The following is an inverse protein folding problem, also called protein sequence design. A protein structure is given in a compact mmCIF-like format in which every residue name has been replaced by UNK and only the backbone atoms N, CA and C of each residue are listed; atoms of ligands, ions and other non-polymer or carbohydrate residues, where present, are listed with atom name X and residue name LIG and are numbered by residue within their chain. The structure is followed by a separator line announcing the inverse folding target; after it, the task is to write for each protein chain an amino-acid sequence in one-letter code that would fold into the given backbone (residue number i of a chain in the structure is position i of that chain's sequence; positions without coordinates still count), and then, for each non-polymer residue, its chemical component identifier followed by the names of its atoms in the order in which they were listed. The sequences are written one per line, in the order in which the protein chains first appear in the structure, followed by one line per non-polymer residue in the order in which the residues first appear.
data_IF_293705358729
#
_entry.id   IF_293705358729
#
_cell.length_a   1.000
_cell.length_b   1.000
_cell.length_c   1.000
_cell.angle_alpha   90.00
_cell.angle_beta   90.00
_cell.angle_gamma   90.00
#
_symmetry.space_group_name_H-M   'P 1'
#
loop_
_entity.id
_entity.type
_entity.pdbx_description
1 polymer ?
#
# COMPACT_ATOMS: atom_id res chain seq x y z
N UNK A 1 -14.30 -10.37 -36.05
CA UNK A 1 -13.53 -9.40 -37.23
C UNK A 1 -13.61 -7.98 -36.64
N UNK A 2 -12.77 -7.46 -36.12
CA UNK A 2 -12.10 -5.93 -35.89
C UNK A 2 -11.60 -5.54 -36.06
N UNK A 3 -11.10 -4.46 -37.10
CA UNK A 3 -10.14 -3.74 -37.54
C UNK A 3 -9.17 -3.51 -37.00
N UNK A 4 -7.74 -3.08 -36.55
CA UNK A 4 -6.71 -2.66 -35.40
C UNK A 4 -6.13 -1.51 -36.00
N UNK A 5 -7.27 -0.73 -37.03
CA UNK A 5 -6.48 0.38 -38.06
C UNK A 5 -7.05 1.95 -37.00
N UNK A 6 -8.01 2.03 -36.02
CA UNK A 6 -8.24 3.33 -35.11
C UNK A 6 -7.63 3.30 -34.11
N UNK A 7 -6.73 2.44 -33.51
CA UNK A 7 -6.38 2.74 -32.14
C UNK A 7 -4.68 3.45 -32.23
N UNK A 8 -3.85 2.83 -33.60
CA UNK A 8 -3.11 3.49 -33.90
C UNK A 8 -2.94 5.49 -34.03
N UNK A 9 -3.96 5.99 -34.90
CA UNK A 9 -3.64 6.93 -34.73
C UNK A 9 -4.07 7.96 -33.34
N UNK A 10 -4.65 7.63 -32.38
CA UNK A 10 -4.76 8.61 -31.35
C UNK A 10 -3.59 8.40 -30.39
N UNK A 11 -2.09 7.66 -30.95
CA UNK A 11 -1.23 7.66 -29.72
C UNK A 11 -0.39 8.45 -30.84
N UNK A 12 -0.11 8.81 -31.69
CA UNK A 12 0.78 9.92 -32.51
C UNK A 12 0.46 10.83 -32.23
N UNK A 13 -0.60 11.72 -31.74
CA UNK A 13 -1.06 13.50 -31.11
C UNK A 13 -0.23 13.62 -29.43
N UNK A 14 -0.11 12.41 -29.20
CA UNK A 14 0.52 12.54 -27.87
C UNK A 14 1.96 12.82 -27.32
N UNK A 15 2.88 12.86 -28.37
CA UNK A 15 4.21 13.05 -28.39
C UNK A 15 5.18 14.61 -28.31
N UNK A 16 3.91 15.21 -28.65
CA UNK A 16 4.57 16.79 -29.29
C UNK A 16 5.17 17.38 -28.03
N UNK A 17 4.89 17.08 -27.27
CA UNK A 17 5.21 18.13 -25.92
C UNK A 17 6.88 17.62 -25.31
N UNK A 18 7.60 18.30 -25.86
CA UNK A 18 9.58 18.74 -25.40
C UNK A 18 9.31 19.14 -23.67
N UNK A 19 8.99 18.25 -22.59
CA UNK A 19 9.34 19.25 -21.68
C UNK A 19 11.10 19.76 -21.51
N UNK A 20 11.64 20.72 -21.62
CA UNK A 20 13.01 20.66 -20.87
C UNK A 20 13.17 20.39 -19.26
N UNK A 21 13.26 19.19 -19.12
CA UNK A 21 14.01 19.34 -17.42
C UNK A 21 14.80 20.10 -17.01
N UNK A 22 14.57 20.53 -15.84
CA UNK A 22 15.23 21.18 -15.35
C UNK A 22 16.03 20.41 -13.89
N UNK A 23 17.06 19.98 -14.03
CA UNK A 23 17.70 19.24 -12.68
C UNK A 23 18.45 20.10 -12.03
N UNK A 24 17.97 20.63 -11.15
CA UNK A 24 19.02 20.67 -9.60
C UNK A 24 18.33 21.03 -8.70
N UNK A 25 16.97 20.40 -8.08
CA UNK A 25 16.52 20.15 -6.66
C UNK A 25 16.54 19.29 -5.92
N UNK A 26 17.30 18.15 -6.30
CA UNK A 26 16.37 16.94 -5.91
C UNK A 26 17.12 16.80 -4.39
N UNK A 27 18.28 17.15 -3.92
CA UNK A 27 18.66 16.82 -1.99
C UNK A 27 17.93 17.63 -1.55
N UNK A 28 17.97 19.00 -1.40
CA UNK A 28 17.49 19.32 -0.37
C UNK A 28 15.86 19.37 -0.17
N UNK A 29 14.87 19.10 -1.13
CA UNK A 29 13.97 18.15 -1.16
C UNK A 29 13.33 17.56 -0.06
N UNK A 30 14.60 16.43 -0.22
CA UNK A 30 14.37 15.06 0.38
C UNK A 30 14.12 15.18 2.24
N UNK A 31 14.95 16.23 2.82
CA UNK A 31 15.19 17.12 4.03
C UNK A 31 14.00 18.29 4.75
N UNK A 32 13.20 18.37 3.76
CA UNK A 32 11.67 19.13 4.20
C UNK A 32 10.75 18.02 4.17
N UNK A 33 10.84 16.96 3.41
CA UNK A 33 9.30 16.21 3.27
C UNK A 33 9.20 15.67 4.86
N UNK A 34 7.43 16.09 4.69
CA UNK A 34 6.58 15.83 6.19
C UNK A 34 6.35 14.33 5.96
N UNK A 35 6.53 14.02 7.28
CA UNK A 35 6.56 12.70 7.79
C UNK A 35 5.68 12.14 8.68
N UNK A 36 5.33 11.32 8.67
CA UNK A 36 3.73 10.98 10.04
C UNK A 36 4.27 9.42 10.76
N UNK A 37 4.70 8.62 10.30
CA UNK A 37 5.28 7.22 10.62
C UNK A 37 6.15 7.43 11.85
N UNK A 38 6.97 7.91 11.82
CA UNK A 38 7.91 8.12 13.40
C UNK A 38 7.57 8.81 14.74
N UNK A 39 6.30 9.57 14.18
CA UNK A 39 5.65 10.35 15.29
C UNK A 39 4.30 10.51 15.82
N UNK A 40 3.71 10.12 14.74
CA UNK A 40 2.00 10.29 14.38
C UNK A 40 1.50 11.22 14.36
N UNK A 41 2.61 12.30 13.84
CA UNK A 41 2.19 13.64 13.30
C UNK A 41 3.06 13.81 12.51
N UNK A 42 2.65 14.85 11.58
CA UNK A 42 3.35 16.06 10.47
C UNK A 42 4.94 16.76 11.08
N UNK A 43 5.81 16.22 10.61
CA UNK A 43 6.97 16.45 10.85
C UNK A 43 7.91 16.08 9.75
N UNK A 44 8.55 17.30 9.54
CA UNK A 44 10.33 16.78 8.42
C UNK A 44 10.73 16.03 9.21
N UNK A 45 11.13 15.48 7.85
CA UNK A 45 12.48 14.02 7.97
C UNK A 45 13.90 14.58 8.52
N UNK A 46 13.92 15.83 8.74
CA UNK A 46 15.59 16.10 9.43
C UNK A 46 15.20 16.45 11.18
N UNK A 47 13.99 16.45 11.52
CA UNK A 47 13.57 17.07 12.72
C UNK A 47 13.07 15.64 13.52
N UNK A 48 12.49 14.11 12.39
CA UNK A 48 12.80 13.03 13.25
C UNK A 48 13.58 12.05 13.92
N UNK A 49 13.71 11.69 15.11
CA UNK A 49 15.04 11.23 15.61
C UNK A 49 15.10 9.72 15.41
N UNK A 50 14.64 9.25 14.18
CA UNK A 50 14.19 8.09 13.95
C UNK A 50 14.80 8.09 12.54
N UNK A 51 15.35 6.61 12.23
CA UNK A 51 15.83 6.18 10.95
C UNK A 51 14.58 6.24 9.66
N UNK A 52 14.61 7.09 8.96
CA UNK A 52 13.04 6.97 8.21
C UNK A 52 13.70 6.72 6.79
N UNK A 53 12.81 6.07 5.65
CA UNK A 53 13.23 6.68 4.50
C UNK A 53 12.02 6.71 3.64
N UNK A 54 11.48 7.68 2.98
CA UNK A 54 10.72 7.90 2.14
C UNK A 54 11.02 7.71 0.40
N UNK A 55 9.94 7.53 0.22
CA UNK A 55 9.87 7.32 -1.71
C UNK A 55 8.71 8.11 -1.72
N UNK A 56 9.31 8.81 -2.00
CA UNK A 56 8.19 9.95 -3.20
C UNK A 56 7.22 10.07 -3.86
N UNK A 57 6.24 10.62 -4.56
CA UNK A 57 5.23 10.31 -5.12
C UNK A 57 5.73 10.12 -6.79
N UNK A 58 6.84 11.35 -6.93
CA UNK A 58 7.65 11.36 -8.03
C UNK A 58 8.83 9.88 -8.27
N UNK A 59 9.24 9.52 -7.59
CA UNK A 59 9.57 8.33 -7.53
C UNK A 59 8.61 7.21 -7.73
N UNK A 60 7.79 6.82 -7.01
CA UNK A 60 6.38 5.87 -7.29
C UNK A 60 6.10 5.94 -9.30
N UNK A 61 6.11 7.28 -9.59
CA UNK A 61 5.57 7.51 -10.69
C UNK A 61 6.40 6.69 -11.92
N UNK A 62 7.67 7.43 -11.86
CA UNK A 62 8.71 7.00 -12.53
C UNK A 62 9.69 5.53 -12.22
N UNK A 63 8.63 5.09 -11.40
CA UNK A 63 9.17 3.59 -11.42
C UNK A 63 8.23 2.92 -11.97
N UNK A 64 8.42 1.55 -12.65
CA UNK A 64 7.77 0.99 -13.61
C UNK A 64 7.63 -0.12 -12.62
N UNK A 65 7.69 -0.52 -11.14
CA UNK A 65 7.10 -1.06 -10.18
C UNK A 65 5.43 -1.89 -10.79
N UNK A 66 5.50 -3.02 -9.87
CA UNK A 66 3.64 -3.72 -10.48
C UNK A 66 3.45 -3.25 -9.14
N UNK A 67 3.97 -3.79 -8.56
CA UNK A 67 3.79 -3.84 -6.68
C UNK A 67 3.74 -3.09 -5.76
N UNK A 68 3.99 -3.50 -4.54
CA UNK A 68 4.66 -2.54 -3.12
C UNK A 68 5.49 -3.42 -2.96
N UNK A 69 6.08 -4.35 -3.45
CA UNK A 69 6.88 -5.21 -3.11
C UNK A 69 8.70 -4.66 -3.90
N UNK A 70 8.06 -4.02 -4.97
CA UNK A 70 8.93 -3.50 -6.24
C UNK A 70 9.53 -2.42 -5.85
N UNK A 71 8.95 -1.30 -4.95
CA UNK A 71 9.25 -0.15 -4.71
C UNK A 71 10.27 -0.29 -3.31
N UNK A 72 9.35 -1.13 -2.21
CA UNK A 72 10.66 -0.71 -0.77
C UNK A 72 11.52 -1.80 -1.16
N UNK A 73 12.03 -2.93 -1.64
CA UNK A 73 12.81 -3.80 -1.90
C UNK A 73 13.88 -2.90 -2.77
N UNK A 74 14.45 -1.43 -2.45
CA UNK A 74 15.23 -0.35 -3.44
C UNK A 74 15.97 0.16 -1.99
N UNK A 75 15.00 -0.24 -0.60
CA UNK A 75 16.07 0.23 0.77
C UNK A 75 16.64 -0.99 1.28
N UNK A 76 17.87 -0.53 1.31
CA UNK A 76 19.16 -1.68 1.69
C UNK A 76 19.00 -2.21 3.17
N UNK A 77 17.75 -2.04 3.71
CA UNK A 77 17.45 -2.46 5.10
C UNK A 77 16.06 -3.19 4.77
N UNK A 78 15.60 -3.21 3.67
CA UNK A 78 14.09 -4.23 3.58
C UNK A 78 14.46 -5.40 2.81
N UNK A 79 14.19 -6.30 3.35
CA UNK A 79 14.62 -7.23 2.54
C UNK A 79 12.94 -8.36 2.34
N UNK A 80 13.15 -8.10 0.88
CA UNK A 80 12.11 -8.52 0.60
C UNK A 80 12.29 -10.27 -0.38
N UNK A 81 11.69 -11.36 0.31
CA UNK A 81 11.36 -12.10 -0.33
C UNK A 81 10.64 -12.78 -1.06
N UNK A 82 10.74 -13.05 -2.28
CA UNK A 82 9.70 -13.72 -2.99
C UNK A 82 9.66 -14.69 -3.70
N UNK A 83 8.73 -15.80 -3.46
CA UNK A 83 9.02 -17.28 -3.62
C UNK A 83 8.44 -17.85 -5.49
N UNK A 84 8.51 -16.78 -6.27
CA UNK A 84 8.70 -16.99 -7.69
C UNK A 84 8.04 -15.64 -8.61
N UNK A 85 7.74 -15.31 -9.56
CA UNK A 85 7.21 -14.77 -10.13
C UNK A 85 6.79 -13.56 -9.30
N UNK A 86 5.80 -12.69 -10.42
CA UNK A 86 4.69 -11.73 -10.15
C UNK A 86 3.49 -12.25 -9.31
N UNK A 87 3.25 -11.94 -8.12
CA UNK A 87 1.63 -12.16 -7.59
C UNK A 87 1.95 -13.51 -6.61
N UNK A 88 3.29 -14.44 -6.63
CA UNK A 88 3.50 -15.31 -5.70
C UNK A 88 3.94 -14.47 -4.31
N UNK A 89 3.97 -15.39 -2.55
CA UNK A 89 4.30 -15.43 -1.72
C UNK A 89 5.14 -14.03 -1.57
N UNK A 90 5.04 -13.25 -0.97
CA UNK A 90 6.35 -12.08 -0.88
C UNK A 90 6.17 -11.17 0.90
N UNK A 91 7.22 -11.75 1.13
CA UNK A 91 7.50 -11.57 2.86
C UNK A 91 8.40 -10.30 2.77
N UNK A 92 7.96 -9.32 3.62
CA UNK A 92 9.07 -8.32 3.99
C UNK A 92 9.68 -8.49 5.57
N UNK A 93 11.15 -8.24 5.44
CA UNK A 93 11.31 -7.97 6.64
C UNK A 93 12.54 -6.63 6.73
N UNK A 94 11.97 -6.37 8.21
CA UNK A 94 13.05 -4.92 8.20
C UNK A 94 14.06 -5.28 8.80
N UNK A 95 15.66 -5.19 8.63
CA UNK A 95 16.71 -5.66 9.26
C UNK A 95 16.64 -6.85 9.95
N UNK A 96 16.62 -7.96 9.04
CA UNK A 96 16.45 -9.26 9.64
C UNK A 96 15.58 -10.09 9.98
N UNK A 97 14.58 -8.89 11.06
CA UNK A 97 13.43 -9.28 11.31
C UNK A 97 12.59 -10.37 10.84
N UNK A 98 11.65 -11.16 11.56
CA UNK A 98 10.59 -11.80 10.67
C UNK A 98 9.64 -11.13 9.70
N UNK A 99 9.31 -11.79 9.03
CA UNK A 99 7.84 -10.70 8.21
C UNK A 99 6.96 -10.13 9.39
N UNK A 100 6.09 -10.93 10.07
CA UNK A 100 5.29 -10.60 11.03
C UNK A 100 5.57 -9.42 12.47
N UNK A 101 6.87 -8.96 12.24
CA UNK A 101 7.63 -8.04 12.95
C UNK A 101 7.39 -7.06 12.07
N UNK A 102 6.72 -6.72 10.81
CA UNK A 102 7.03 -5.62 10.21
C UNK A 102 5.30 -5.32 10.04
N UNK A 103 5.36 -4.11 10.57
CA UNK A 103 4.17 -3.57 10.28
C UNK A 103 3.38 -2.98 9.05
N UNK A 104 2.58 -3.10 8.57
CA UNK A 104 2.25 -2.54 6.93
C UNK A 104 0.92 -1.34 7.48
N UNK A 105 0.85 -0.17 7.17
CA UNK A 105 -0.23 0.85 7.21
C UNK A 105 -0.61 1.02 5.90
N UNK A 106 -1.88 1.53 5.91
CA UNK A 106 -1.95 2.50 5.16
C UNK A 106 -3.01 3.89 5.90
N UNK A 107 -2.60 5.00 5.40
CA UNK A 107 -3.18 6.02 6.04
C UNK A 107 -3.44 5.84 7.55
N UNK A 108 -2.50 5.68 8.30
CA UNK A 108 -2.53 5.00 9.89
C UNK A 108 -3.16 3.55 10.12
N UNK A 109 -3.87 3.30 9.45
CA UNK A 109 -5.08 1.99 9.32
C UNK A 109 -4.08 0.37 9.05
N UNK A 110 -3.95 -0.09 10.20
CA UNK A 110 -3.40 -1.62 9.89
C UNK A 110 -3.80 -2.45 9.20
N UNK A 111 -2.69 -2.83 8.31
CA UNK A 111 -2.93 -4.26 7.08
C UNK A 111 -2.29 -5.15 7.40
N UNK A 112 -2.21 -5.91 9.10
CA UNK A 112 -1.53 -6.95 8.68
C UNK A 112 -2.84 -8.09 8.90
N UNK A 113 -2.38 -9.33 8.24
CA UNK A 113 -3.31 -10.52 8.30
C UNK A 113 -2.37 -11.62 8.96
N UNK A 114 -3.46 -12.51 9.50
CA UNK A 114 -3.42 -13.51 10.25
C UNK A 114 -3.35 -14.86 9.70
N UNK A 115 -2.74 -15.10 8.23
CA UNK A 115 -2.58 -15.68 7.40
C UNK A 115 -1.39 -16.69 7.58
N UNK A 116 -0.94 -17.68 7.18
CA UNK A 116 0.40 -18.75 7.53
C UNK A 116 1.67 -17.83 8.08
N UNK A 117 2.04 -16.46 7.47
CA UNK A 117 3.01 -15.65 7.94
C UNK A 117 2.56 -14.56 8.90
N UNK A 118 1.56 -14.39 9.16
CA UNK A 118 1.12 -13.56 10.27
C UNK A 118 1.33 -12.40 9.30
N UNK A 119 1.58 -11.74 8.13
CA UNK A 119 1.35 -10.76 7.39
C UNK A 119 1.15 -10.65 6.29
N UNK A 120 0.45 -9.41 5.74
CA UNK A 120 -0.33 -9.45 4.34
C UNK A 120 1.28 -9.62 3.41
N UNK A 121 0.39 -9.86 1.82
CA UNK A 121 1.14 -10.05 1.14
C UNK A 121 1.47 -8.61 0.83
N UNK A 122 2.45 -7.86 0.24
CA UNK A 122 2.49 -6.94 -0.59
C UNK A 122 2.68 -6.94 -1.99
N UNK A 123 2.64 -7.78 -2.39
CA UNK A 123 2.05 -8.23 -3.97
C UNK A 123 0.64 -8.01 -4.38
N UNK A 124 -0.05 -8.41 -3.13
CA UNK A 124 -1.66 -8.09 -3.24
C UNK A 124 -1.85 -6.21 -3.21
N UNK A 125 -1.13 -5.78 -2.82
CA UNK A 125 -1.30 -3.78 -2.51
C UNK A 125 -1.46 -3.40 -3.54
N UNK A 126 -2.11 -2.44 -4.20
CA UNK A 126 -2.25 -1.45 -4.88
C UNK A 126 -1.65 -0.31 -4.48
N UNK A 127 -0.82 -0.05 -5.49
CA UNK A 127 0.18 1.60 -5.13
C UNK A 127 -0.14 2.68 -6.10
N UNK A 128 -1.29 2.60 -6.45
CA UNK A 128 -1.94 3.56 -7.59
C UNK A 128 -2.27 4.94 -7.04
N UNK A 129 -2.90 5.21 -5.75
CA UNK A 129 -3.38 6.16 -4.94
C UNK A 129 -2.14 6.87 -4.37
N UNK A 130 -1.28 6.15 -4.17
CA UNK A 130 -0.26 6.96 -2.99
C UNK A 130 0.45 8.23 -3.05
N UNK A 131 0.51 8.65 -2.24
CA UNK A 131 1.70 9.95 -2.11
C UNK A 131 3.27 9.94 -2.14
N UNK A 132 3.30 8.85 -0.81
CA UNK A 132 4.54 8.84 -0.35
C UNK A 132 4.49 7.31 0.32
N UNK A 133 5.50 6.34 0.28
CA UNK A 133 5.82 5.17 1.64
C UNK A 133 7.15 5.77 1.93
N UNK A 134 6.66 5.63 3.72
CA UNK A 134 7.50 5.86 4.56
C UNK A 134 8.01 4.54 5.16
N UNK A 135 9.26 4.71 5.40
CA UNK A 135 9.95 3.53 6.04
C UNK A 135 10.24 3.39 7.50
N UNK A 136 10.19 3.06 8.11
CA UNK A 136 10.48 3.72 9.82
C UNK A 136 11.39 2.11 10.41
N UNK A 137 12.93 2.46 10.37
CA UNK A 137 14.03 1.10 10.67
C UNK A 137 13.94 1.48 11.93
N UNK A 138 13.28 0.18 12.20
CA UNK A 138 13.78 -0.17 13.98
C UNK A 138 12.11 -0.34 14.75
N UNK A 139 12.79 -0.40 16.65
CA UNK A 139 11.52 -0.52 17.07
C UNK A 139 10.53 0.66 17.39
N UNK A 140 9.36 0.09 16.61
CA UNK A 140 8.60 1.29 17.03
C UNK A 140 7.50 0.35 17.58
N UNK A 141 7.40 -0.17 18.27
CA UNK A 141 6.02 -1.32 19.34
C UNK A 141 5.37 -0.26 21.01
N UNK A 142 6.70 0.70 20.79
CA UNK A 142 5.71 1.70 22.20
C UNK A 142 4.92 2.25 21.16
N UNK A 143 5.01 2.85 20.00
CA UNK A 143 3.61 3.77 19.54
C UNK A 143 2.70 2.90 18.47
N UNK A 144 2.88 1.53 18.45
CA UNK A 144 2.29 0.89 17.35
C UNK A 144 2.08 -0.89 17.39
N UNK A 145 2.41 -1.37 18.74
CA UNK A 145 2.60 -2.70 19.49
C UNK A 145 3.55 -3.52 18.77
N UNK A 146 2.88 -5.00 18.62
CA UNK A 146 4.19 -5.70 18.99
C UNK A 146 4.68 -6.48 17.73
N UNK A 147 3.48 -5.54 16.38
CA UNK A 147 3.94 -5.72 14.93
C UNK A 147 5.20 -5.08 14.64
N UNK A 148 5.16 -4.35 15.25
CA UNK A 148 6.45 -3.09 14.69
C UNK A 148 7.55 -3.55 15.54
N UNK A 149 8.10 -4.36 15.48
CA UNK A 149 9.63 -4.63 16.80
C UNK A 149 10.67 -3.96 15.29
N UNK A 150 10.40 -5.02 14.37
CA UNK A 150 11.51 -4.65 12.71
C UNK A 150 11.48 -2.98 12.34
N UNK A 151 10.11 -2.85 12.44
CA UNK A 151 9.97 -1.25 12.20
C UNK A 151 8.02 -1.33 11.46
N UNK A 152 7.94 -0.28 10.26
CA UNK A 152 6.48 -0.09 10.04
C UNK A 152 7.00 0.71 8.63
N UNK A 153 6.48 -0.21 7.51
CA UNK A 153 5.86 0.40 6.14
C UNK A 153 4.98 0.81 5.97
N UNK A 154 4.68 2.81 5.90
CA UNK A 154 3.61 3.19 6.08
C UNK A 154 3.14 3.76 4.26
N UNK A 155 1.78 3.45 3.83
CA UNK A 155 1.41 4.33 2.35
C UNK A 155 0.50 4.78 2.77
N UNK A 156 1.04 6.26 2.41
CA UNK A 156 0.20 7.68 2.50
C UNK A 156 -1.04 7.50 1.22
N UNK A 157 -1.94 8.13 1.19
CA UNK A 157 -2.65 8.47 -0.18
C UNK A 157 -2.32 9.64 -0.70
N UNK A 158 -2.82 10.08 -1.30
CA UNK A 158 -2.71 11.81 -2.08
C UNK A 158 -3.57 12.44 -1.33
N UNK A 159 -3.95 13.37 -1.49
CA UNK A 159 -4.95 14.10 -0.78
C UNK A 159 -4.68 15.53 -2.03
N UNK A 160 -5.73 15.29 -3.45
CA UNK A 160 -6.10 16.48 -4.26
C UNK A 160 -5.60 17.85 -3.96
N UNK A 161 -5.01 18.29 -4.68
CA UNK A 161 -4.50 20.07 -4.38
C UNK A 161 -5.21 20.97 -5.68
N UNK A 162 -5.02 19.85 -6.57
CA UNK A 162 -6.07 20.30 -7.99
C UNK A 162 -6.71 19.52 -8.75
N UNK A 163 -7.39 19.94 -9.56
CA UNK A 163 -8.28 19.09 -10.39
C UNK A 163 -7.18 18.57 -11.62
N UNK A 164 -7.50 17.01 -11.58
CA UNK A 164 -6.37 16.22 -12.60
C UNK A 164 -6.87 15.10 -12.40
N UNK A 165 -6.50 14.58 -13.84
CA UNK A 165 -6.82 13.06 -14.34
C UNK A 165 -5.73 12.68 -15.26
N UNK A 166 -5.34 10.80 -15.32
CA UNK A 166 -4.38 10.66 -15.81
C UNK A 166 -4.54 9.17 -16.23
N UNK A 167 -3.86 8.18 -17.37
CA UNK A 167 -4.10 6.96 -17.51
C UNK A 167 -2.52 6.40 -18.08
N UNK A 168 -1.95 5.47 -17.02
CA UNK A 168 -0.72 5.15 -17.24
C UNK A 168 -0.61 3.40 -17.33
N UNK A 169 -0.05 3.28 -18.37
CA UNK A 169 0.09 1.84 -19.25
C UNK A 169 1.57 1.19 -19.22
N UNK A 170 1.98 0.03 -18.63
CA UNK A 170 3.02 -0.59 -18.50
C UNK A 170 2.91 -1.97 -19.29
N UNK A 171 4.01 -2.13 -20.42
CA UNK A 171 3.80 -3.85 -20.59
C UNK A 171 5.19 -4.15 -20.85
N UNK A 172 5.09 -5.53 -20.52
CA UNK A 172 6.41 -6.27 -20.15
C UNK A 172 6.30 -7.36 -20.68
N UNK A 173 7.08 -8.53 -20.67
CA UNK A 173 7.30 -9.80 -20.75
C UNK A 173 6.45 -10.74 -20.47
N UNK A 174 6.31 -11.93 -20.67
CA UNK A 174 5.22 -13.20 -20.15
C UNK A 174 3.98 -12.73 -20.31
N UNK A 175 3.61 -11.59 -21.82
CA UNK A 175 2.36 -10.52 -21.58
C UNK A 175 2.00 -9.43 -20.51
N UNK A 176 2.74 -9.65 -19.51
CA UNK A 176 2.25 -8.91 -18.59
C UNK A 176 1.98 -7.09 -18.69
N UNK A 177 1.18 -6.88 -18.40
CA UNK A 177 0.70 -5.48 -18.40
C UNK A 177 -0.07 -5.19 -17.35
N UNK A 178 -0.14 -3.59 -17.13
CA UNK A 178 -0.31 -2.57 -15.96
C UNK A 178 -0.88 -1.62 -16.64
N UNK A 179 -2.68 -1.15 -16.27
CA UNK A 179 -2.68 -0.44 -16.88
C UNK A 179 -3.57 0.71 -15.40
N UNK A 180 -3.43 1.51 -15.39
CA UNK A 180 -4.06 2.44 -13.95
C UNK A 180 -4.57 3.84 -14.57
N UNK A 181 -5.49 4.19 -14.54
CA UNK A 181 -6.51 5.63 -14.46
C UNK A 181 -7.22 6.16 -13.17
N UNK A 182 -6.69 7.50 -13.29
CA UNK A 182 -7.37 8.28 -11.83
C UNK A 182 -7.69 9.63 -12.30
N UNK A 183 -8.62 9.79 -11.29
CA UNK A 183 -9.24 11.72 -11.58
C UNK A 183 -9.18 11.62 -9.93
N UNK A 184 -8.65 13.42 -10.07
CA UNK A 184 -8.54 13.89 -8.66
C UNK A 184 -9.87 15.49 -8.66
N UNK A 185 -10.38 15.79 -7.86
CA UNK A 185 -11.18 16.92 -8.38
C UNK A 185 -10.77 17.56 -6.77
N UNK A 186 -10.72 19.11 -6.79
CA UNK A 186 -10.61 19.55 -5.41
C UNK A 186 -11.39 21.15 -5.61
N UNK A 187 -12.18 21.66 -4.79
CA UNK A 187 -13.13 22.91 -4.95
C UNK A 187 -13.72 22.94 -3.35
N UNK A 188 -12.87 24.12 -2.80
CA UNK A 188 -13.56 25.18 -1.46
C UNK A 188 -12.87 24.04 -0.62
N UNK A 189 -11.74 23.87 -0.68
CA UNK A 189 -11.48 22.83 0.70
C UNK A 189 -11.75 21.60 0.53
N UNK A 190 -13.13 21.21 -0.34
CA UNK A 190 -13.32 19.74 -0.36
C UNK A 190 -12.39 18.97 -1.32
N UNK A 191 -12.35 17.99 -1.65
CA UNK A 191 -11.48 16.88 -2.48
C UNK A 191 -11.77 15.49 -2.33
N UNK A 192 -11.74 14.65 -3.59
CA UNK A 192 -12.05 13.80 -4.54
C UNK A 192 -11.41 12.62 -5.34
N UNK A 193 -11.07 12.02 -4.74
CA UNK A 193 -10.10 10.85 -5.89
C UNK A 193 -10.68 9.52 -6.49
N UNK A 194 -10.61 9.27 -7.55
CA UNK A 194 -10.42 7.70 -7.52
C UNK A 194 -9.60 7.28 -8.40
N UNK A 195 -9.38 6.27 -8.14
CA UNK A 195 -8.19 5.30 -8.84
C UNK A 195 -8.94 3.76 -9.57
N UNK A 196 -8.20 3.67 -10.61
CA UNK A 196 -8.53 2.07 -10.60
C UNK A 196 -7.31 1.42 -11.33
N UNK A 197 -6.82 0.22 -11.25
CA UNK A 197 -5.82 -0.65 -11.86
C UNK A 197 -6.36 -1.96 -12.14
N UNK A 198 -5.79 -2.42 -13.20
CA UNK A 198 -5.89 -3.75 -13.70
C UNK A 198 -3.94 -3.81 -14.08
N UNK A 199 -4.08 -5.40 -13.45
CA UNK A 199 -2.25 -5.70 -13.82
C UNK A 199 -3.04 -7.87 -14.18
N UNK A 200 -2.30 -7.95 -15.42
CA UNK A 200 -1.90 -9.46 -15.61
C UNK A 200 -0.84 -9.47 -16.41
N UNK A 201 -0.58 -10.84 -15.85
CA UNK A 201 0.63 -11.60 -16.42
C UNK A 201 0.38 -12.92 -16.87
N UNK A 202 0.83 -13.61 -17.81
CA UNK A 202 1.12 -14.87 -17.43
C UNK A 202 1.77 -15.50 -16.98
N UNK A 203 2.42 -14.68 -16.42
CA UNK A 203 3.44 -15.38 -14.96
C UNK A 203 4.75 -15.80 -16.20
N UNK A 204 5.63 -16.43 -14.95
CA UNK A 204 6.73 -17.71 -15.29
C UNK A 204 6.48 -19.18 -14.77
N UNK A 205 7.79 -19.85 -15.87
CA UNK A 205 7.66 -21.28 -15.05
C UNK A 205 8.72 -21.07 -13.33
N UNK A 206 8.25 -21.86 -12.49
CA UNK A 206 8.93 -22.20 -11.10
C UNK A 206 10.10 -22.68 -11.26
N UNK A 207 9.66 -23.85 -11.93
CA UNK A 207 10.45 -25.21 -12.02
C UNK A 207 11.34 -25.49 -13.38
N UNK A 208 12.41 -25.51 -13.87
CA UNK A 208 13.03 -26.11 -14.91
C UNK A 208 12.35 -27.06 -15.62
N UNK A 209 11.79 -28.25 -15.13
CA UNK A 209 11.34 -29.32 -15.64
C UNK A 209 9.73 -29.20 -16.22
N UNK A 210 8.93 -28.31 -15.25
CA UNK A 210 7.51 -27.57 -15.56
C UNK A 210 7.52 -27.46 -17.73
N UNK A 211 6.49 -27.93 -18.08
CA UNK A 211 5.57 -27.66 -19.23
C UNK A 211 5.77 -26.36 -19.31
N UNK A 212 6.13 -25.67 -20.62
CA UNK A 212 5.65 -24.50 -21.16
C UNK A 212 4.33 -23.53 -21.06
N UNK A 213 3.44 -24.92 -20.60
CA UNK A 213 1.96 -24.18 -20.45
C UNK A 213 1.52 -24.38 -18.96
N UNK A 214 2.45 -24.86 -18.20
CA UNK A 214 2.54 -24.22 -16.55
C UNK A 214 3.31 -22.80 -16.07
N UNK A 215 2.76 -21.98 -16.77
CA UNK A 215 3.31 -20.83 -16.35
C UNK A 215 2.27 -20.29 -14.59
N UNK A 216 2.74 -19.73 -13.74
CA UNK A 216 1.98 -18.81 -12.77
C UNK A 216 1.53 -17.64 -12.87
N UNK A 217 0.34 -17.73 -13.66
CA UNK A 217 -0.30 -16.27 -14.04
C UNK A 217 -0.95 -15.37 -12.54
N UNK A 218 -1.03 -14.49 -12.97
CA UNK A 218 -1.56 -12.96 -12.15
C UNK A 218 -2.10 -12.17 -13.04
N UNK A 219 -3.44 -12.12 -12.01
CA UNK A 219 -4.64 -11.18 -12.26
C UNK A 219 -5.18 -10.44 -10.91
N UNK A 220 -4.70 -9.14 -11.36
CA UNK A 220 -5.26 -8.41 -9.98
C UNK A 220 -5.96 -7.12 -10.63
N UNK A 221 -7.12 -6.53 -9.91
CA UNK A 221 -7.86 -5.35 -10.01
C UNK A 221 -7.74 -4.59 -8.64
N UNK A 222 -7.32 -3.33 -9.00
CA UNK A 222 -7.28 -2.75 -7.52
C UNK A 222 -8.26 -1.10 -7.82
N UNK A 223 -8.84 -0.90 -6.70
CA UNK A 223 -10.35 0.25 -6.90
C UNK A 223 -9.95 1.17 -5.34
N UNK A 224 -10.16 2.34 -5.65
CA UNK A 224 -9.52 3.56 -4.86
C UNK A 224 -10.93 4.53 -4.56
N UNK A 225 -11.37 4.83 -3.78
CA UNK A 225 -11.90 6.54 -3.93
C UNK A 225 -11.46 6.77 -2.37
N UNK A 226 -11.68 8.13 -2.33
CA UNK A 226 -11.10 9.30 -1.12
C UNK A 226 -12.12 10.74 -1.06
N UNK A 227 -12.68 11.22 0.00
CA UNK A 227 -13.31 12.11 -0.68
C UNK A 227 -13.20 12.52 1.08
N UNK A 228 -12.82 13.82 0.95
CA UNK A 228 -12.44 14.73 2.65
C UNK A 228 -12.58 16.11 2.55
N UNK A 229 -12.53 16.95 3.68
CA UNK A 229 -12.61 18.49 3.19
C UNK A 229 -11.58 18.76 4.55
N UNK A 230 -10.92 19.56 4.05
CA UNK A 230 -9.40 20.90 4.58
C UNK A 230 -10.15 21.81 4.54
N UNK A 231 -10.29 22.47 5.79
CA UNK A 231 -10.71 24.32 5.84
C UNK A 231 -9.34 25.16 5.39
N UNK A 232 -7.87 24.06 6.04
CA UNK A 232 -6.87 24.74 5.38
C UNK A 232 -6.49 25.61 7.07
N UNK A 233 -7.17 25.17 8.11
CA UNK A 233 -7.53 25.82 9.71
C UNK A 233 -7.55 25.38 10.71
N UNK A 234 -8.47 24.51 10.78
CA UNK A 234 -8.24 23.81 12.19
C UNK A 234 -9.35 22.66 12.02
N UNK A 235 -9.71 22.36 10.77
CA UNK A 235 -10.45 20.86 10.65
C UNK A 235 -9.65 20.27 9.12
N UNK A 236 -9.98 18.66 9.65
CA UNK A 236 -9.51 18.05 8.10
C UNK A 236 -10.07 16.85 8.45
N UNK A 237 -10.65 16.12 7.35
CA UNK A 237 -11.84 14.83 7.81
C UNK A 237 -11.56 14.66 6.11
N UNK A 238 -11.37 13.19 5.94
CA UNK A 238 -11.34 11.93 5.32
C UNK A 238 -11.86 10.84 5.37
N UNK A 239 -12.90 10.32 4.01
CA UNK A 239 -13.23 9.04 4.21
C UNK A 239 -12.66 8.33 2.98
N UNK A 240 -11.86 7.24 2.84
CA UNK A 240 -11.53 6.26 2.31
C UNK A 240 -11.52 4.61 2.14
N UNK A 241 -12.13 4.29 0.58
CA UNK A 241 -12.46 2.60 0.65
C UNK A 241 -11.78 2.25 -0.35
N UNK A 242 -10.28 1.34 -0.09
CA UNK A 242 -9.56 0.66 -1.22
C UNK A 242 -10.26 -0.77 -0.91
N UNK A 243 -9.68 -1.51 -2.36
CA UNK A 243 -9.94 -2.88 -2.44
C UNK A 243 -8.98 -3.39 -3.76
N UNK A 244 -8.36 -4.38 -3.21
CA UNK A 244 -7.57 -5.33 -4.25
C UNK A 244 -9.06 -6.62 -4.37
N UNK A 245 -8.43 -7.15 -5.36
CA UNK A 245 -9.01 -8.64 -5.49
C UNK A 245 -8.22 -9.35 -6.84
N UNK A 246 -7.95 -10.77 -7.17
CA UNK A 246 -7.56 -10.93 -8.10
C UNK A 246 -7.17 -12.30 -7.58
N UNK A 247 -6.38 -13.56 -8.86
CA UNK A 247 -5.73 -14.69 -8.63
C UNK A 247 -4.60 -14.78 -8.87
N UNK A 248 -3.68 -15.41 -8.24
CA UNK A 248 -1.99 -16.05 -8.48
C UNK A 248 -2.47 -17.43 -8.07
N UNK A 249 -1.63 -18.02 -9.62
CA UNK A 249 -1.32 -19.19 -9.70
C UNK A 249 0.02 -19.51 -8.84
N UNK A 250 0.25 -20.85 -8.59
CA UNK A 250 1.44 -21.14 -7.49
C UNK A 250 1.84 -22.36 -8.15
N UNK A 251 2.68 -23.25 -7.48
CA UNK A 251 3.40 -24.23 -8.10
C UNK A 251 3.42 -25.04 -6.89
N UNK A 252 2.54 -26.17 -6.93
CA UNK A 252 2.39 -27.08 -5.61
C UNK A 252 3.41 -28.25 -6.03
N UNK A 253 4.31 -28.47 -4.93
CA UNK A 253 5.61 -29.22 -5.59
C UNK A 253 4.50 -30.75 -5.10
N UNK A 254 3.38 -30.97 -4.00
CA UNK A 254 2.63 -32.06 -3.71
C UNK A 254 1.68 -32.08 -5.26
N UNK A 255 1.07 -31.17 -5.63
CA UNK A 255 0.22 -31.71 -7.20
C UNK A 255 1.23 -31.61 -8.37
N UNK A 256 1.83 -32.75 -8.71
CA UNK A 256 2.79 -32.37 -9.70
C UNK A 256 2.19 -32.43 -11.13
N UNK A 257 0.85 -31.93 -11.32
CA UNK A 257 -0.29 -31.86 -12.61
C UNK A 257 -0.95 -30.52 -12.94
N UNK A 258 -1.11 -29.44 -11.45
CA UNK A 258 -1.78 -28.57 -12.05
C UNK A 258 -1.23 -27.22 -11.43
N UNK A 259 -1.34 -26.57 -11.55
CA UNK A 259 -0.81 -25.34 -10.87
C UNK A 259 -2.16 -25.19 -9.65
N UNK A 260 -1.54 -24.73 -8.51
CA UNK A 260 -2.65 -24.30 -7.09
C UNK A 260 -2.76 -22.72 -7.58
N UNK A 261 -3.72 -22.61 -7.12
CA UNK A 261 -4.60 -21.21 -7.46
C UNK A 261 -4.41 -20.41 -5.96
N UNK A 262 -4.65 -19.25 -5.68
CA UNK A 262 -5.07 -18.41 -4.74
C UNK A 262 -5.72 -17.17 -5.26
N UNK A 263 -6.84 -17.20 -4.78
CA UNK A 263 -7.56 -15.72 -5.09
C UNK A 263 -7.70 -15.61 -3.56
N UNK A 264 -7.52 -13.96 -4.07
CA UNK A 264 -7.51 -12.87 -2.66
C UNK A 264 -8.86 -12.06 -3.15
N UNK A 265 -9.49 -11.07 -2.25
CA UNK A 265 -9.74 -9.72 -2.03
C UNK A 265 -9.02 -9.60 -0.26
N UNK A 266 -8.21 -7.95 -0.44
CA UNK A 266 -8.60 -7.14 0.71
C UNK A 266 -9.25 -5.91 0.22
N UNK A 267 -9.83 -5.50 1.41
CA UNK A 267 -10.26 -4.29 1.79
C UNK A 267 -10.39 -3.77 2.74
N UNK A 268 -10.03 -2.17 2.60
CA UNK A 268 -9.78 -1.03 3.49
C UNK A 268 -10.88 -0.44 3.67
N UNK A 269 -11.44 -0.03 4.23
CA UNK A 269 -12.63 1.37 5.02
C UNK A 269 -11.92 1.99 5.93
N UNK A 270 -11.46 3.58 5.68
CA UNK A 270 -10.42 4.20 6.30
C UNK A 270 -11.50 5.21 6.36
N UNK A 271 -11.65 6.12 7.74
CA UNK A 271 -12.31 7.74 7.70
C UNK A 271 -11.45 8.22 9.53
N UNK A 272 -10.92 9.20 9.19
CA UNK A 272 -9.89 10.25 9.83
C UNK A 272 -10.89 11.31 10.29
N UNK A 273 -10.60 11.92 11.54
CA UNK A 273 -11.05 13.49 11.96
C UNK A 273 -10.02 14.41 12.26
N UNK A 274 -9.47 15.14 11.99
CA UNK A 274 -8.44 16.37 12.67
C UNK A 274 -8.91 17.23 13.12
N UNK A 275 -8.77 17.74 14.48
CA UNK A 275 -9.19 19.11 14.52
C UNK A 275 -8.18 19.63 15.81
N UNK A 276 -7.62 20.64 15.08
CA UNK A 276 -6.79 22.14 15.58
C UNK A 276 -7.80 22.72 16.59
N UNK A 277 -7.15 22.41 18.44
CA UNK A 277 -7.98 23.94 18.98
C UNK A 277 -6.98 24.95 19.33
N UNK A 278 -6.09 24.70 18.99
CA UNK A 278 -4.77 25.84 18.52
C UNK A 278 -4.01 25.18 17.60
N UNK A 279 -2.84 26.58 17.68
CA UNK A 279 -1.84 26.29 16.15
C UNK A 279 -1.02 24.92 16.94
N UNK A 280 -0.89 24.86 18.25
CA UNK A 280 0.10 23.83 18.36
C UNK A 280 -0.78 22.46 19.67
N UNK A 281 -1.89 22.50 19.18
CA UNK A 281 -2.77 21.48 19.90
C UNK A 281 -3.70 20.92 19.21
N UNK A 282 -3.78 19.21 18.99
CA UNK A 282 -4.76 19.21 17.65
C UNK A 282 -4.84 17.45 18.37
N UNK A 283 -6.32 17.40 17.78
CA UNK A 283 -6.85 16.05 18.00
C UNK A 283 -7.18 15.47 16.70
N UNK A 284 -6.83 13.99 16.61
CA UNK A 284 -7.31 12.76 15.93
C UNK A 284 -8.32 11.72 16.20
N UNK A 285 -8.94 11.11 15.40
CA UNK A 285 -9.67 10.13 15.63
C UNK A 285 -10.18 9.32 14.42
N UNK A 286 -9.41 8.05 14.10
CA UNK A 286 -9.72 7.09 13.33
C UNK A 286 -10.55 6.27 13.59
N UNK A 287 -10.92 5.87 12.48
CA UNK A 287 -11.74 4.77 12.52
C UNK A 287 -11.24 3.67 11.44
N UNK A 288 -10.87 2.39 10.94
CA UNK A 288 -10.88 1.91 10.05
C UNK A 288 -11.03 0.32 10.04
N UNK A 289 -11.55 -0.29 9.29
CA UNK A 289 -12.01 -1.89 9.05
C UNK A 289 -11.60 -2.34 7.44
N UNK A 290 -10.55 -3.31 8.08
CA UNK A 290 -9.59 -4.45 7.31
C UNK A 290 -9.71 -5.62 7.03
N UNK A 291 -10.32 -5.94 5.70
CA UNK A 291 -10.68 -7.16 5.42
C UNK A 291 -9.75 -7.78 4.20
N UNK A 292 -9.39 -9.32 4.61
CA UNK A 292 -8.09 -9.90 3.72
C UNK A 292 -8.33 -11.34 3.94
N UNK A 293 -9.24 -11.44 2.70
CA UNK A 293 -9.93 -13.32 2.34
C UNK A 293 -9.48 -13.73 1.35
N UNK A 294 -8.73 -15.03 1.40
CA UNK A 294 -7.88 -15.71 0.62
C UNK A 294 -8.27 -17.35 1.07
N UNK A 295 -8.68 -17.53 -0.88
CA UNK A 295 -9.15 -18.84 -0.83
C UNK A 295 -7.52 -19.87 -1.67
N UNK A 296 -6.99 -20.73 -0.98
CA UNK A 296 -6.27 -21.46 -1.41
C UNK A 296 -7.25 -22.67 -1.86
N UNK A 297 -6.82 -23.06 -3.59
CA UNK A 297 -7.54 -23.79 -4.31
C UNK A 297 -6.28 -24.46 -4.58
N UNK A 298 -6.11 -26.48 -4.25
CA UNK A 298 -5.89 -27.49 -4.83
C UNK A 298 -5.87 -28.55 -4.06
N UNK A 299 -4.71 -29.63 -3.83
CA UNK A 299 -4.75 -30.90 -3.22
C UNK A 299 -5.94 -30.66 -1.67
N UNK A 300 -5.07 -29.89 -0.94
CA UNK A 300 -5.93 -29.34 0.15
C UNK A 300 -6.22 -28.36 0.37
N UNK A 301 -7.66 -27.92 -0.20
CA UNK A 301 -8.13 -26.40 0.01
C UNK A 301 -8.26 -25.91 1.54
N UNK A 302 -7.36 -24.57 1.66
CA UNK A 302 -7.56 -23.66 2.36
C UNK A 302 -8.20 -22.53 2.71
N UNK A 303 -8.96 -21.76 3.65
CA UNK A 303 -8.97 -20.52 3.60
C UNK A 303 -8.25 -19.25 4.89
N UNK A 304 -8.39 -18.56 4.47
CA UNK A 304 -7.81 -17.59 5.70
C UNK A 304 -8.32 -16.34 5.57
N UNK A 305 -9.19 -16.19 6.76
CA UNK A 305 -10.33 -14.89 6.52
C UNK A 305 -9.95 -13.99 7.84
N UNK A 306 -9.21 -12.47 7.39
CA UNK A 306 -8.92 -11.60 8.50
C UNK A 306 -9.65 -10.38 8.68
N UNK A 307 -10.00 -10.09 9.21
CA UNK A 307 -11.17 -8.99 9.86
C UNK A 307 -10.48 -7.82 11.06
N UNK A 308 -10.55 -6.78 10.90
CA UNK A 308 -9.60 -5.82 11.69
C UNK A 308 -10.50 -4.64 12.20
N UNK A 309 -10.74 -4.55 12.94
CA UNK A 309 -11.70 -2.97 13.49
C UNK A 309 -10.91 -2.22 14.71
N UNK A 310 -10.49 -0.84 14.05
CA UNK A 310 -9.30 -0.26 14.96
C UNK A 310 -9.99 0.83 14.83
N UNK A 311 -9.90 1.36 15.95
CA UNK A 311 -10.39 3.19 16.53
C UNK A 311 -9.44 3.59 16.81
N UNK A 312 -8.64 4.75 16.67
CA UNK A 312 -7.61 5.49 17.02
C UNK A 312 -7.81 6.80 18.14
N UNK A 313 -7.53 7.02 19.05
CA UNK A 313 -7.91 8.90 19.58
C UNK A 313 -6.50 9.35 19.79
N UNK A 314 -5.69 10.76 19.51
CA UNK A 314 -4.41 11.04 19.88
C UNK A 314 -4.62 12.22 19.74
N UNK A 315 -3.92 13.05 20.85
CA UNK A 315 -3.68 14.61 21.23
C UNK A 315 -2.59 14.49 21.18
N UNK A 316 -1.93 15.72 20.01
CA UNK A 316 -0.44 15.44 20.08
C UNK A 316 -0.71 17.20 20.45
N UNK A 317 -0.06 17.67 21.16
CA UNK A 317 0.03 18.80 21.93
C UNK A 317 2.16 19.26 21.52
N UNK A 318 2.18 20.50 20.64
CA UNK A 318 3.18 20.84 20.64
C UNK A 318 3.90 21.47 21.52
N UNK A 319 4.29 21.46 22.92
CA UNK A 319 4.10 22.38 24.34
C UNK A 319 5.36 23.23 23.61
N UNK A 320 6.15 22.96 23.19
CA UNK A 320 7.29 24.44 22.23
C UNK A 320 8.15 23.90 21.80
N UNK A 321 8.73 24.56 20.25
CA UNK A 321 9.98 23.89 19.59
C UNK A 321 10.81 22.76 19.89
N UNK A 322 10.92 22.63 21.28
CA UNK A 322 11.42 21.20 21.52
C UNK A 322 10.81 20.34 22.00
N UNK A 323 9.41 20.11 22.51
CA UNK A 323 8.82 19.18 23.06
C UNK A 323 7.48 19.62 22.46
N UNK A 324 7.49 18.12 22.13
CA UNK A 324 5.96 17.34 21.62
C UNK A 324 5.61 16.31 22.37
N UNK A 325 4.46 16.51 22.73
CA UNK A 325 3.27 15.18 24.04
C UNK A 325 2.47 14.66 22.78
N UNK A 326 2.86 13.80 22.82
CA UNK A 326 1.83 12.67 21.92
C UNK A 326 0.97 11.76 23.10
N UNK A 327 -0.07 12.01 23.12
CA UNK A 327 -1.05 11.01 24.65
C UNK A 327 -2.21 10.35 23.36
N UNK A 328 -2.39 9.06 23.49
CA UNK A 328 -3.13 8.55 22.52
C UNK A 328 -4.00 6.84 22.82
N UNK A 329 -5.12 6.39 22.93
CA UNK A 329 -5.78 5.38 22.41
C UNK A 329 -5.86 4.53 21.38
N UNK A 330 -5.76 3.39 21.27
CA UNK A 330 -5.50 2.54 19.93
C UNK A 330 -6.54 1.33 20.22
N UNK A 331 -7.53 1.35 20.05
CA UNK A 331 -8.54 -0.04 20.40
C UNK A 331 -8.74 -0.83 18.88
N UNK A 332 -8.12 -2.37 19.12
CA UNK A 332 -8.09 -3.00 17.77
C UNK A 332 -8.92 -4.55 18.04
N UNK A 333 -9.96 -4.50 17.42
CA UNK A 333 -10.22 -6.22 17.45
C UNK A 333 -10.17 -6.50 16.17
N UNK A 334 -9.48 -8.16 16.30
CA UNK A 334 -8.63 -8.55 15.02
C UNK A 334 -9.68 -9.79 15.53
N UNK A 335 -10.57 -10.24 14.09
CA UNK A 335 -11.02 -11.82 14.02
C UNK A 335 -10.71 -12.75 12.46
N UNK A 336 -10.41 -13.80 13.07
CA UNK A 336 -9.42 -15.01 12.41
C UNK A 336 -10.04 -16.11 12.23
N UNK A 337 -10.37 -16.53 11.18
CA UNK A 337 -10.75 -18.05 10.38
C UNK A 337 -9.77 -18.96 9.60
N UNK A 338 -9.54 -20.14 9.62
CA UNK A 338 -9.62 -20.85 8.82
C UNK A 338 -9.65 -22.23 8.72
N UNK A 339 -9.84 -22.82 8.05
CA UNK A 339 -10.12 -24.28 8.03
C UNK A 339 -9.55 -24.77 9.46
N UNK A 340 -7.99 -24.86 9.41
CA UNK A 340 -7.83 -25.29 10.82
C UNK A 340 -7.96 -24.50 12.08
N UNK A 341 -8.47 -23.55 12.10
CA UNK A 341 -9.15 -22.75 13.32
C UNK A 341 -9.84 -22.21 12.99
N UNK A 342 -11.42 -23.11 14.11
CA UNK A 342 -12.42 -22.19 14.26
C UNK A 342 -12.44 -20.92 15.27
N UNK A 343 -12.43 -20.11 14.65
CA UNK A 343 -12.95 -18.71 15.19
C UNK A 343 -11.75 -18.70 16.73
N UNK A 344 -10.93 -17.46 16.02
CA UNK A 344 -9.79 -16.71 17.21
C UNK A 344 -10.47 -15.42 17.13
N UNK A 345 -10.64 -14.90 18.23
CA UNK A 345 -10.75 -13.33 18.60
C UNK A 345 -9.76 -13.15 19.58
N UNK A 346 -9.25 -12.14 18.93
CA UNK A 346 -8.31 -11.45 19.46
C UNK A 346 -8.72 -9.75 20.15
#
# INVERSE_FOLDING_TARGET
LFQPTALVGAIAIAMGFSATASAQDSVNASLDTLVVTATRSEEKVKDVPARITVISKSEIEKNPALNLSDLIQRDPSVFVKQSGGIGQITEISIRGTRPNHTLILKDGARLNSQNHLAAIYPSFLDSSDLEQIEILKGPASVQYGTDAIGGVVQMITSTPTKNSGFITGIYGENNTYKAIAGADLTQDGFYAQIRGQRLESDGTRVLDNQSKDQKAAYDQKGYSAKVGYDNKKNIKTDLSISQNEGLSQFYNYMTIKNNAERIFENRLINSCIQYGFAENLTLSARYSNFIDNQQVKDSDPNHFDTENNEGDLNLNWNVDSKNNLLAGVTYLKSDFKSNDVKDKKQ
#
